data_IF_437492773420
#
_entry.id   IF_437492773420
#
_cell.length_a   1.000
_cell.length_b   1.000
_cell.length_c   1.000
_cell.angle_alpha   90.00
_cell.angle_beta   90.00
_cell.angle_gamma   90.00
#
_symmetry.space_group_name_H-M   'P 1'
#
loop_
_entity.id
_entity.type
_entity.pdbx_description
1 polymer ?
#
# COMPACT_ATOMS: atom_id res chain seq x y z
N UNK A 1 -16.22 1.48 4.46
CA UNK A 1 -15.79 0.43 3.48
C UNK A 1 -15.41 0.33 2.36
N UNK A 2 -14.63 -0.34 2.23
CA UNK A 2 -14.08 0.05 0.76
C UNK A 2 -14.95 -1.04 -0.03
N UNK A 3 -15.41 -0.45 -1.66
CA UNK A 3 -16.54 -0.76 -2.27
C UNK A 3 -15.75 -1.99 -3.53
N UNK A 4 -14.56 -1.70 -3.56
CA UNK A 4 -13.71 -2.98 -4.07
C UNK A 4 -13.16 -4.04 -3.79
N UNK A 5 -13.62 -5.05 -4.77
CA UNK A 5 -12.99 -6.33 -4.81
C UNK A 5 -12.15 -6.55 -5.29
N UNK A 6 -11.02 -7.47 -5.12
CA UNK A 6 -9.77 -8.30 -5.55
C UNK A 6 -10.30 -9.89 -6.15
N UNK A 7 -10.39 -10.04 -7.38
CA UNK A 7 -10.75 -11.22 -8.03
C UNK A 7 -9.31 -11.80 -8.26
N UNK A 8 -8.80 -13.24 -7.64
CA UNK A 8 -7.73 -13.68 -8.04
C UNK A 8 -8.44 -15.24 -8.22
N UNK A 9 -7.11 -16.37 -9.00
CA UNK A 9 -7.81 -17.71 -9.76
C UNK A 9 -8.32 -17.63 -10.91
N UNK A 10 -8.41 -16.51 -11.18
CA UNK A 10 -8.90 -16.38 -13.07
C UNK A 10 -8.36 -17.25 -13.46
N UNK A 11 -9.30 -17.41 -15.17
CA UNK A 11 -8.29 -18.37 -16.12
C UNK A 11 -8.04 -17.14 -16.94
N UNK A 12 -7.20 -17.89 -17.38
CA UNK A 12 -5.70 -17.33 -19.04
C UNK A 12 -7.04 -16.31 -19.60
N UNK A 13 -8.19 -16.96 -20.10
CA UNK A 13 -9.11 -16.18 -21.13
C UNK A 13 -10.16 -15.09 -20.17
N UNK A 14 -9.99 -15.25 -19.09
CA UNK A 14 -10.59 -14.52 -18.54
C UNK A 14 -10.46 -12.81 -18.88
N UNK A 15 -11.46 -11.63 -19.13
CA UNK A 15 -11.15 -11.08 -19.59
C UNK A 15 -12.37 -9.56 -18.59
N UNK A 16 -12.04 -8.39 -18.60
CA UNK A 16 -12.98 -7.53 -17.90
C UNK A 16 -14.12 -7.47 -18.42
N UNK A 17 -14.78 -7.99 -19.19
CA UNK A 17 -16.44 -8.07 -19.72
C UNK A 17 -16.68 -8.92 -18.79
N UNK A 18 -15.90 -10.56 -19.00
CA UNK A 18 -16.35 -11.55 -18.53
C UNK A 18 -16.07 -11.68 -16.68
N UNK A 19 -15.06 -10.87 -15.91
CA UNK A 19 -15.83 -10.45 -14.98
C UNK A 19 -16.56 -9.94 -14.53
N UNK A 20 -16.83 -8.65 -15.32
CA UNK A 20 -17.87 -7.92 -15.24
C UNK A 20 -19.10 -8.67 -15.11
N UNK A 21 -19.73 -9.17 -16.09
CA UNK A 21 -20.61 -10.44 -16.59
C UNK A 21 -20.84 -11.04 -15.01
N UNK A 22 -19.98 -11.74 -14.46
CA UNK A 22 -19.49 -12.66 -13.48
C UNK A 22 -20.24 -11.64 -12.38
N UNK A 23 -20.09 -10.63 -12.53
CA UNK A 23 -20.24 -9.81 -10.91
C UNK A 23 -21.64 -9.13 -11.14
N UNK A 24 -22.12 -9.17 -12.00
CA UNK A 24 -23.22 -7.93 -12.12
C UNK A 24 -24.31 -8.52 -11.80
N UNK A 25 -24.69 -10.01 -11.74
CA UNK A 25 -25.99 -10.60 -10.93
C UNK A 25 -26.06 -10.34 -9.15
N UNK A 26 -24.52 -10.05 -9.01
CA UNK A 26 -24.47 -9.75 -7.50
C UNK A 26 -24.70 -8.41 -7.16
N UNK A 27 -24.32 -7.33 -7.58
CA UNK A 27 -24.97 -6.13 -7.24
C UNK A 27 -23.90 -5.42 -8.78
N UNK A 28 -24.35 -3.74 -8.43
CA UNK A 28 -23.64 -2.84 -9.67
C UNK A 28 -22.60 -2.48 -9.43
N UNK A 29 -21.91 -3.22 -10.56
CA UNK A 29 -20.52 -3.00 -10.99
C UNK A 29 -20.25 -1.72 -11.71
N UNK A 30 -19.58 -0.77 -10.77
CA UNK A 30 -18.95 1.06 -11.28
C UNK A 30 -18.04 0.48 -12.10
N UNK A 31 -16.89 -0.52 -12.08
CA UNK A 31 -15.48 -0.43 -12.68
C UNK A 31 -15.41 -1.62 -12.49
N UNK A 32 -14.59 -2.37 -13.40
CA UNK A 32 -14.09 -3.64 -13.88
C UNK A 32 -12.81 -3.77 -14.29
N UNK A 33 -11.29 -4.30 -13.41
CA UNK A 33 -10.55 -4.40 -14.82
C UNK A 33 -9.87 -5.47 -14.37
N UNK A 34 -9.52 -6.43 -15.60
CA UNK A 34 -8.43 -6.98 -15.33
C UNK A 34 -6.88 -7.15 -15.60
N UNK A 35 -6.36 -7.44 -15.01
CA UNK A 35 -4.82 -7.57 -14.96
C UNK A 35 -4.12 -8.62 -15.87
N UNK A 36 -4.13 -8.14 -16.93
CA UNK A 36 -2.96 -8.80 -18.08
C UNK A 36 -1.72 -8.77 -17.93
N UNK A 37 -0.72 -9.69 -18.53
CA UNK A 37 0.44 -9.52 -18.65
C UNK A 37 0.79 -8.87 -19.83
N UNK A 38 1.75 -7.47 -19.85
CA UNK A 38 1.41 -6.37 -20.57
C UNK A 38 2.56 -7.40 -22.25
N UNK A 39 2.99 -8.15 -21.67
CA UNK A 39 4.61 -8.77 -22.25
C UNK A 39 4.19 -10.02 -23.16
N UNK A 40 3.43 -10.53 -22.45
CA UNK A 40 2.80 -11.97 -23.25
C UNK A 40 1.04 -11.77 -23.45
N UNK A 41 0.83 -10.83 -22.97
CA UNK A 41 -0.76 -10.74 -23.85
C UNK A 41 -2.07 -11.65 -22.59
N UNK A 42 -1.26 -12.62 -21.55
CA UNK A 42 -1.37 -13.45 -21.05
C UNK A 42 -2.50 -12.91 -19.38
N UNK A 43 -3.82 -12.79 -19.45
CA UNK A 43 -4.04 -12.60 -18.19
C UNK A 43 -3.29 -13.22 -16.82
N UNK A 44 -2.65 -11.98 -15.87
CA UNK A 44 -2.32 -12.85 -14.96
C UNK A 44 -3.13 -13.87 -13.77
N UNK A 45 -4.19 -14.16 -13.89
CA UNK A 45 -5.43 -14.52 -13.19
C UNK A 45 -5.55 -13.64 -11.77
N UNK A 46 -5.69 -12.41 -12.28
CA UNK A 46 -6.49 -11.70 -11.59
C UNK A 46 -6.92 -10.22 -11.90
N UNK A 47 -7.82 -9.71 -11.24
CA UNK A 47 -8.61 -8.29 -11.41
C UNK A 47 -9.35 -7.59 -10.12
N UNK A 48 -9.72 -6.58 -10.33
CA UNK A 48 -10.15 -5.63 -9.29
C UNK A 48 -11.74 -5.10 -10.16
N UNK A 49 -12.40 -5.73 -9.05
CA UNK A 49 -13.70 -5.12 -9.23
C UNK A 49 -14.20 -3.88 -8.38
N UNK A 50 -15.07 -3.07 -8.86
CA UNK A 50 -15.54 -1.45 -7.52
C UNK A 50 -17.16 -1.74 -8.02
N UNK A 51 -17.51 -1.85 -7.06
CA UNK A 51 -19.11 -1.75 -6.69
C UNK A 51 -19.87 -0.23 -6.43
N UNK A 52 -21.10 -0.16 -6.49
CA UNK A 52 -21.29 1.39 -6.32
C UNK A 52 -21.52 1.40 -4.94
N UNK A 53 -21.43 0.17 -4.01
CA UNK A 53 -21.92 0.11 -2.59
C UNK A 53 -21.20 -0.71 -1.93
N UNK A 54 -20.45 -0.54 -0.47
CA UNK A 54 -19.99 -1.55 0.11
C UNK A 54 -20.29 -2.62 0.55
N UNK A 55 -21.57 -2.84 0.88
CA UNK A 55 -22.52 -3.84 1.05
C UNK A 55 -22.80 -4.72 0.25
N UNK A 56 -22.42 -4.26 -1.51
CA UNK A 56 -23.05 -5.49 -2.61
C UNK A 56 -21.50 -5.87 -2.21
N UNK A 57 -20.43 -5.34 -2.28
CA UNK A 57 -19.35 -5.71 -2.67
C UNK A 57 -18.88 -6.96 -1.91
N UNK A 58 -19.01 -6.49 0.05
CA UNK A 58 -19.39 -7.87 0.54
C UNK A 58 -20.09 -8.95 0.55
N UNK A 59 -21.27 -8.79 0.10
CA UNK A 59 -22.72 -10.15 -0.45
C UNK A 59 -21.85 -10.33 -1.34
N UNK A 60 -21.41 -9.68 -2.74
CA UNK A 60 -20.58 -10.65 -3.75
C UNK A 60 -19.48 -11.08 -3.51
N UNK A 61 -18.22 -10.87 -2.47
CA UNK A 61 -17.46 -11.56 -2.17
C UNK A 61 -17.67 -12.73 -0.94
N UNK A 62 -18.37 -12.60 -0.22
CA UNK A 62 -18.96 -14.21 0.45
C UNK A 62 -19.68 -15.30 -0.57
N UNK A 63 -20.30 -14.43 -1.70
CA UNK A 63 -21.01 -15.91 -2.65
C UNK A 63 -20.04 -16.15 -3.73
N UNK A 64 -19.18 -15.50 -3.90
CA UNK A 64 -18.07 -15.99 -5.03
C UNK A 64 -16.66 -16.22 -4.25
N UNK A 65 -16.33 -15.71 -3.84
CA UNK A 65 -15.34 -16.33 -2.72
C UNK A 65 -15.03 -18.09 -2.71
N UNK A 66 -14.38 -18.60 -3.60
CA UNK A 66 -13.95 -19.65 -3.27
C UNK A 66 -14.40 -20.45 -4.48
N UNK A 67 -15.73 -20.21 -5.24
CA UNK A 67 -16.21 -20.43 -6.82
C UNK A 67 -15.66 -21.18 -7.38
N UNK A 68 -15.79 -22.05 -8.65
CA UNK A 68 -15.43 -22.51 -9.00
C UNK A 68 -15.65 -21.73 -10.67
N UNK A 69 -15.01 -20.64 -11.28
CA UNK A 69 -15.02 -19.89 -12.76
C UNK A 69 -14.03 -20.69 -13.83
N UNK A 70 -15.01 -21.10 -14.77
CA UNK A 70 -13.87 -21.77 -15.97
C UNK A 70 -12.91 -22.95 -15.65
N UNK A 71 -13.53 -23.97 -14.74
CA UNK A 71 -13.01 -24.99 -14.24
C UNK A 71 -11.40 -24.33 -13.64
N UNK A 72 -11.34 -22.97 -12.75
CA UNK A 72 -10.31 -22.64 -11.79
C UNK A 72 -11.47 -22.62 -10.57
N UNK A 73 -10.57 -22.45 -9.00
CA UNK A 73 -11.87 -21.70 -8.38
C UNK A 73 -10.87 -20.46 -8.11
N UNK A 74 -11.93 -19.36 -8.04
CA UNK A 74 -11.81 -18.38 -8.16
C UNK A 74 -11.63 -18.20 -6.27
N UNK A 75 -10.73 -16.87 -6.09
CA UNK A 75 -10.72 -16.18 -4.66
C UNK A 75 -11.05 -14.85 -5.03
N UNK A 76 -12.14 -14.36 -4.42
CA UNK A 76 -12.32 -12.92 -3.86
C UNK A 76 -12.41 -12.50 -2.96
N UNK A 77 -11.36 -11.29 -2.70
CA UNK A 77 -11.40 -10.38 -1.20
C UNK A 77 -11.35 -9.10 -0.94
N UNK A 78 -12.33 -8.42 -0.35
CA UNK A 78 -12.20 -6.83 -0.23
C UNK A 78 -10.84 -6.15 -0.72
N UNK A 79 -10.79 -5.56 -1.60
CA UNK A 79 -9.52 -5.23 -2.24
C UNK A 79 -8.99 -3.98 -1.31
N UNK A 80 -8.30 -4.08 -0.23
CA UNK A 80 -7.22 -3.24 0.65
C UNK A 80 -6.85 -1.72 -0.75
N UNK A 81 -7.91 -0.73 -0.99
CA UNK A 81 -7.55 0.22 -1.22
C UNK A 81 -6.10 0.66 -0.06
N UNK A 82 -4.96 0.92 -0.64
CA UNK A 82 -3.84 0.80 0.17
C UNK A 82 -4.64 2.41 0.51
N UNK A 83 -4.65 2.72 1.60
CA UNK A 83 -5.12 3.98 1.95
C UNK A 83 -3.99 4.97 1.91
N UNK A 84 -3.75 6.05 1.08
CA UNK A 84 -3.01 6.50 0.66
C UNK A 84 -3.72 7.87 1.57
N UNK A 85 -3.23 8.02 2.84
CA UNK A 85 -4.02 8.96 4.11
C UNK A 85 -4.87 8.43 4.85
N UNK A 86 -4.91 8.01 5.99
CA UNK A 86 -5.42 7.81 6.91
C UNK A 86 -5.12 6.92 8.52
N UNK A 87 -4.16 7.02 9.17
CA UNK A 87 -3.94 6.62 10.01
C UNK A 87 -2.70 5.88 10.68
N UNK A 88 -1.88 5.86 11.11
CA UNK A 88 -1.48 6.91 12.79
C UNK A 88 -0.95 6.34 13.48
N UNK A 89 0.18 6.94 14.18
CA UNK A 89 1.11 6.24 15.08
C UNK A 89 1.58 7.02 16.07
N UNK A 90 0.50 7.47 16.96
CA UNK A 90 1.72 8.68 17.55
C UNK A 90 0.98 8.91 18.81
N UNK A 91 0.04 9.04 19.62
CA UNK A 91 -0.43 10.58 20.53
C UNK A 91 1.27 11.35 21.11
N UNK A 92 1.55 12.14 20.47
CA UNK A 92 2.26 12.99 21.16
C UNK A 92 1.79 13.77 22.42
N UNK A 93 2.34 13.40 23.37
CA UNK A 93 1.44 13.37 25.14
C UNK A 93 1.87 15.12 25.47
N UNK A 94 0.08 15.41 25.83
CA UNK A 94 0.05 16.29 26.67
C UNK A 94 0.85 16.04 28.30
N UNK A 95 1.76 17.22 28.10
CA UNK A 95 2.71 17.30 28.91
C UNK A 95 3.21 18.51 28.87
N UNK A 96 3.36 19.46 28.84
CA UNK A 96 3.08 20.17 29.94
C UNK A 96 4.23 19.99 30.71
N UNK A 97 4.87 21.66 31.35
CA UNK A 97 6.21 22.40 31.63
C UNK A 97 7.75 22.71 30.76
N UNK A 98 7.75 23.53 30.86
CA UNK A 98 7.93 25.03 32.08
C UNK A 98 9.16 25.01 32.59
N UNK A 99 10.12 25.37 31.67
CA UNK A 99 11.34 25.71 32.50
C UNK A 99 11.99 26.61 31.69
N UNK A 100 12.63 28.17 31.82
CA UNK A 100 12.83 28.72 33.28
C UNK A 100 14.06 29.00 32.96
N UNK A 101 14.77 30.01 32.84
CA UNK A 101 16.27 30.87 33.30
C UNK A 101 16.46 31.01 32.18
N UNK A 102 17.32 32.26 31.22
CA UNK A 102 18.15 33.35 32.61
C UNK A 102 19.53 32.81 32.68
N UNK A 103 20.35 33.62 32.13
CA UNK A 103 21.42 34.05 32.49
C UNK A 103 22.48 33.68 32.88
N UNK A 104 23.66 33.56 32.85
CA UNK A 104 25.11 33.73 33.24
C UNK A 104 26.51 32.79 33.83
N UNK A 105 27.18 33.08 33.69
CA UNK A 105 28.38 32.57 33.61
C UNK A 105 28.76 30.85 32.97
N UNK A 106 30.05 30.93 32.51
CA UNK A 106 31.90 31.30 33.30
C UNK A 106 32.81 30.19 33.01
N UNK A 107 33.37 30.30 32.71
CA UNK A 107 34.79 29.80 32.98
C UNK A 107 35.63 28.60 32.50
N UNK A 108 37.19 28.27 32.07
CA UNK A 108 38.11 27.12 31.91
C UNK A 108 37.90 26.44 30.70
N UNK A 109 39.45 25.93 30.06
CA UNK A 109 40.20 25.64 30.41
C UNK A 109 40.51 24.45 30.52
N UNK A 110 41.13 23.49 29.68
CA UNK A 110 42.36 23.23 29.68
C UNK A 110 42.34 22.08 28.67
N UNK A 111 42.74 21.75 27.53
CA UNK A 111 44.78 21.76 27.14
C UNK A 111 45.40 20.15 27.39
N UNK A 112 45.53 20.01 25.99
CA UNK A 112 46.11 18.60 25.81
C UNK A 112 45.85 18.30 24.66
N UNK A 113 46.69 18.03 23.23
CA UNK A 113 48.29 18.11 22.76
C UNK A 113 48.21 17.65 21.32
N UNK A 114 48.50 18.50 20.34
CA UNK A 114 50.18 18.02 20.28
C UNK A 114 50.89 16.72 19.49
N UNK A 115 50.41 16.05 18.33
CA UNK A 115 51.01 15.31 17.63
C UNK A 115 50.85 15.85 16.35
N UNK A 116 51.17 16.39 15.29
CA UNK A 116 53.24 16.12 14.87
C UNK A 116 52.43 15.32 13.54
N UNK A 117 53.29 15.94 12.70
CA UNK A 117 53.60 15.21 11.11
C UNK A 117 53.00 15.63 10.03
N UNK A 118 54.04 16.96 9.41
CA UNK A 118 53.34 16.76 8.12
C UNK A 118 53.91 16.14 6.65
N UNK A 119 53.36 15.79 5.63
CA UNK A 119 54.01 15.12 4.51
C UNK A 119 53.04 15.69 3.40
N UNK A 120 52.62 16.54 2.43
CA UNK A 120 53.90 16.75 1.65
C UNK A 120 53.21 15.92 -0.13
N UNK A 121 52.62 16.87 -1.17
CA UNK A 121 52.70 16.30 -2.18
C UNK A 121 51.77 16.42 -3.24
N UNK A 122 51.57 16.91 -4.35
CA UNK A 122 50.77 16.54 -5.21
C UNK A 122 49.06 16.36 -5.40
N UNK A 123 48.27 16.99 -6.08
CA UNK A 123 48.08 17.17 -7.12
C UNK A 123 48.52 16.45 -8.30
N UNK A 124 47.53 15.45 -9.15
CA UNK A 124 47.47 15.73 -10.53
C UNK A 124 46.93 14.20 -10.62
N UNK A 125 45.62 14.09 -11.51
CA UNK A 125 45.35 13.03 -12.29
C UNK A 125 43.24 12.88 -11.60
#
# INVERSE_FOLDING_TARGET
MSSKLFCGGLAWATTDETLRSAFEPFGEVTDAKVVQDRETGRSRGFGFVTFATPELASSARDQMDGATLDGRRIRVDIAQERQGGGGGGGPRRSGGGGYGGGREGGGGGYGGGRDGGGYGGGREG
#
